data_IF_968006632825
#
_entry.id   IF_968006632825
#
_cell.length_a   1.000
_cell.length_b   1.000
_cell.length_c   1.000
_cell.angle_alpha   90.00
_cell.angle_beta   90.00
_cell.angle_gamma   90.00
#
_symmetry.space_group_name_H-M   'P 1'
#
loop_
_entity.id
_entity.type
_entity.pdbx_description
1 polymer ?
#
# COMPACT_ATOMS: atom_id res chain seq x y z
N UNK A 1 10.43 24.73 5.77
CA UNK A 1 8.70 24.02 5.57
C UNK A 1 8.19 24.26 4.36
N UNK A 2 7.84 23.17 3.71
CA UNK A 2 6.48 23.36 2.32
C UNK A 2 5.37 22.98 2.65
N UNK A 3 4.63 24.24 2.94
CA UNK A 3 3.18 24.53 3.36
C UNK A 3 2.69 23.31 1.96
N UNK A 4 2.33 22.00 2.60
CA UNK A 4 1.16 21.55 1.90
C UNK A 4 -0.14 21.59 1.42
N UNK A 5 -0.55 22.12 1.06
CA UNK A 5 -2.28 22.34 0.64
C UNK A 5 -3.18 21.43 0.73
N UNK A 6 -4.36 21.20 1.85
CA UNK A 6 -5.04 20.24 1.22
C UNK A 6 -6.17 20.07 -0.59
N UNK A 7 -6.51 19.62 -0.31
CA UNK A 7 -6.93 19.30 -2.08
C UNK A 7 -7.91 20.48 -2.47
N UNK A 8 -9.02 20.30 -1.64
CA UNK A 8 -9.85 21.52 -1.50
C UNK A 8 -8.96 23.01 -1.48
N UNK A 9 -8.05 23.47 -0.68
CA UNK A 9 -7.34 24.99 -0.30
C UNK A 9 -6.39 24.92 -1.48
N UNK A 10 -5.73 23.64 -2.58
CA UNK A 10 -5.28 23.81 -3.40
C UNK A 10 -6.16 24.13 -4.67
N UNK A 11 -7.13 23.78 -5.05
CA UNK A 11 -7.88 23.91 -6.25
C UNK A 11 -8.15 25.49 -5.80
N UNK A 12 -8.61 25.87 -4.95
CA UNK A 12 -8.90 27.37 -4.75
C UNK A 12 -7.82 28.12 -5.36
N UNK A 13 -6.94 28.06 -4.85
CA UNK A 13 -5.76 28.53 -5.18
C UNK A 13 -5.37 28.78 -6.25
N UNK A 14 -5.39 27.34 -7.49
CA UNK A 14 -4.96 27.58 -8.60
C UNK A 14 -6.31 28.23 -9.17
N UNK A 15 -7.88 28.59 -8.94
CA UNK A 15 -8.58 29.26 -9.40
C UNK A 15 -8.06 30.67 -9.21
N UNK A 16 -7.92 30.88 -8.28
CA UNK A 16 -7.61 32.32 -7.10
C UNK A 16 -6.36 33.08 -8.50
N UNK A 17 -5.17 32.09 -8.73
CA UNK A 17 -3.83 32.53 -9.61
C UNK A 17 -4.34 32.78 -10.64
N UNK A 18 -5.58 31.55 -11.91
CA UNK A 18 -5.67 31.87 -13.07
C UNK A 18 -6.67 33.10 -13.33
N UNK A 19 -7.55 33.46 -12.39
CA UNK A 19 -8.74 34.59 -12.19
C UNK A 19 -7.55 35.54 -12.49
N UNK A 20 -6.05 35.79 -11.54
CA UNK A 20 -6.01 36.92 -11.13
C UNK A 20 -4.63 37.06 -12.83
N UNK A 21 -4.03 36.17 -13.19
CA UNK A 21 -3.45 36.23 -14.52
C UNK A 21 -4.23 37.14 -15.39
N UNK A 22 -5.71 36.24 -15.97
CA UNK A 22 -6.52 36.60 -16.68
C UNK A 22 -7.30 38.34 -16.29
N UNK A 23 -7.28 38.15 -15.00
CA UNK A 23 -7.88 40.18 -15.11
C UNK A 23 -6.85 41.16 -15.23
N UNK A 24 -5.28 40.77 -14.81
CA UNK A 24 -4.09 41.37 -15.31
C UNK A 24 -4.48 41.68 -16.57
N UNK A 25 -3.91 40.42 -17.36
CA UNK A 25 -4.13 40.46 -18.89
C UNK A 25 -4.87 41.43 -19.74
N UNK A 26 -6.36 41.10 -19.52
CA UNK A 26 -7.79 41.65 -19.24
C UNK A 26 -6.98 43.84 -19.15
N UNK A 27 -7.21 43.52 -18.44
CA UNK A 27 -7.19 45.15 -17.91
C UNK A 27 -5.82 45.68 -18.52
N UNK A 28 -4.97 44.79 -18.89
CA UNK A 28 -3.49 45.60 -20.18
C UNK A 28 -4.32 45.72 -21.35
N UNK A 29 -5.11 44.84 -21.87
CA UNK A 29 -5.47 44.67 -23.12
C UNK A 29 -6.53 46.25 -23.07
N UNK A 30 -7.64 46.28 -22.18
CA UNK A 30 -8.28 47.21 -22.39
C UNK A 30 -7.81 48.10 -22.21
N UNK A 31 -6.62 48.75 -21.27
CA UNK A 31 -5.81 49.90 -21.39
C UNK A 31 -5.44 50.61 -22.78
N UNK A 32 -4.54 48.96 -23.16
CA UNK A 32 -3.96 49.94 -24.43
C UNK A 32 -4.77 49.63 -25.65
N UNK A 33 -5.92 48.95 -25.72
CA UNK A 33 -6.29 48.97 -27.36
C UNK A 33 -7.21 49.76 -27.25
N UNK A 34 -8.88 49.63 -25.81
CA UNK A 34 -9.77 50.57 -25.80
C UNK A 34 -9.31 51.99 -24.75
N UNK A 35 -8.09 52.23 -23.90
CA UNK A 35 -8.11 53.39 -23.88
C UNK A 35 -8.89 53.55 -22.11
N UNK A 36 -9.39 52.30 -22.04
CA UNK A 36 -9.93 52.29 -20.79
C UNK A 36 -9.56 51.58 -19.28
N UNK A 37 -9.10 52.75 -18.05
CA UNK A 37 -8.66 52.22 -16.60
C UNK A 37 -9.64 51.15 -16.08
N UNK A 38 -9.55 49.92 -16.02
CA UNK A 38 -10.19 48.72 -14.69
C UNK A 38 -9.38 49.41 -13.52
N UNK A 39 -10.74 49.50 -12.48
CA UNK A 39 -10.60 49.01 -11.00
C UNK A 39 -10.14 48.35 -10.58
N UNK A 40 -9.41 48.27 -9.83
CA UNK A 40 -8.41 47.11 -8.80
C UNK A 40 -9.67 46.29 -8.71
N UNK A 41 -10.64 46.82 -7.90
CA UNK A 41 -12.13 45.54 -7.48
C UNK A 41 -12.73 45.26 -8.61
N UNK A 42 -12.40 45.78 -9.64
CA UNK A 42 -13.13 44.83 -10.71
C UNK A 42 -12.34 43.38 -11.10
N UNK A 43 -10.39 43.56 -11.02
CA UNK A 43 -10.44 42.13 -10.56
C UNK A 43 -10.16 41.56 -9.32
N UNK A 44 -10.53 42.39 -8.13
CA UNK A 44 -10.55 41.43 -6.91
C UNK A 44 -12.13 40.37 -6.93
N UNK A 45 -13.30 41.70 -7.60
CA UNK A 45 -14.95 40.35 -7.90
C UNK A 45 -14.27 39.32 -8.46
N UNK A 46 -13.63 39.53 -9.69
CA UNK A 46 -12.61 38.39 -10.94
C UNK A 46 -12.67 36.95 -10.06
N UNK A 47 -11.72 37.24 -9.31
CA UNK A 47 -10.91 36.19 -8.67
C UNK A 47 -11.88 35.65 -6.89
N UNK A 48 -12.54 36.83 -6.55
CA UNK A 48 -13.86 36.26 -5.36
C UNK A 48 -14.46 35.29 -6.18
N UNK A 49 -15.16 35.48 -7.64
CA UNK A 49 -16.34 34.97 -8.61
C UNK A 49 -15.64 33.04 -8.99
N UNK A 50 -14.44 33.30 -9.34
CA UNK A 50 -13.73 32.30 -9.67
C UNK A 50 -13.69 30.91 -8.84
N UNK A 51 -12.87 31.69 -7.44
CA UNK A 51 -12.55 30.94 -6.45
C UNK A 51 -14.31 30.22 -5.54
N UNK A 52 -15.18 30.99 -5.93
CA UNK A 52 -16.44 30.95 -5.10
C UNK A 52 -17.03 29.38 -6.26
N UNK A 53 -16.80 29.69 -8.05
CA UNK A 53 -17.43 29.02 -8.39
C UNK A 53 -16.47 27.07 -8.85
N UNK A 54 -15.14 27.73 -8.38
CA UNK A 54 -14.28 26.22 -8.30
C UNK A 54 -14.51 25.62 -6.95
N UNK A 55 -14.89 26.54 -5.81
CA UNK A 55 -15.99 25.63 -4.67
C UNK A 55 -16.75 24.77 -4.89
N UNK A 56 -17.88 25.24 -5.69
CA UNK A 56 -19.12 24.74 -5.95
C UNK A 56 -18.82 23.58 -6.38
N UNK A 57 -17.54 23.53 -7.87
CA UNK A 57 -18.02 22.76 -9.01
C UNK A 57 -16.91 21.63 -8.31
N UNK A 58 -16.09 21.62 -7.49
CA UNK A 58 -14.98 20.72 -6.88
C UNK A 58 -15.40 19.90 -5.67
N UNK A 59 -15.01 18.96 -5.54
CA UNK A 59 -15.10 17.56 -4.55
C UNK A 59 -14.12 17.61 -3.52
N UNK A 60 -13.23 18.54 -3.83
CA UNK A 60 -11.80 18.02 -2.55
C UNK A 60 -12.72 18.12 -1.84
N UNK A 61 -11.60 17.81 -0.63
CA UNK A 61 -11.73 17.75 0.95
C UNK A 61 -11.16 18.70 1.66
N UNK A 62 -11.08 19.34 2.55
CA UNK A 62 -10.13 20.05 3.96
C UNK A 62 -9.33 19.30 4.26
N UNK A 63 -8.28 19.61 4.74
CA UNK A 63 -7.96 19.00 6.14
C UNK A 63 -8.26 18.94 7.27
N UNK A 64 -8.59 18.84 8.51
CA UNK A 64 -9.13 18.94 9.46
C UNK A 64 -8.31 19.57 10.40
N UNK A 65 -7.44 20.85 9.68
CA UNK A 65 -6.71 21.95 10.57
C UNK A 65 -6.98 23.40 10.59
N UNK A 66 -6.53 23.97 11.16
CA UNK A 66 -6.96 25.41 11.64
C UNK A 66 -6.67 26.13 10.74
N UNK A 67 -5.57 26.04 9.59
CA UNK A 67 -5.07 26.69 8.84
C UNK A 67 -5.83 27.16 7.67
N UNK A 68 -6.45 25.55 6.86
CA UNK A 68 -7.35 25.12 5.96
C UNK A 68 -8.77 26.27 6.07
N UNK A 69 -9.14 26.06 7.63
CA UNK A 69 -10.23 26.53 7.98
C UNK A 69 -10.05 27.74 8.05
N UNK A 70 -9.33 28.56 8.17
CA UNK A 70 -8.79 29.92 8.46
C UNK A 70 -9.15 30.22 7.03
N UNK A 71 -8.31 30.11 6.05
CA UNK A 71 -8.33 30.35 4.90
C UNK A 71 -9.67 29.74 3.97
N UNK A 72 -10.22 29.09 4.45
CA UNK A 72 -12.11 29.04 3.94
C UNK A 72 -13.01 29.83 4.43
N UNK A 73 -12.85 30.03 5.78
CA UNK A 73 -13.50 30.77 6.05
C UNK A 73 -13.02 32.45 6.15
N UNK A 74 -12.13 32.68 5.52
CA UNK A 74 -11.89 34.26 5.30
C UNK A 74 -12.57 34.41 3.52
N UNK A 75 -12.16 33.57 3.02
CA UNK A 75 -13.05 33.73 1.50
C UNK A 75 -14.64 33.65 1.44
N UNK A 76 -15.42 33.03 2.86
CA UNK A 76 -16.51 32.88 2.47
C UNK A 76 -16.93 31.20 2.58
N UNK A 77 -16.48 30.51 2.51
CA UNK A 77 -16.20 29.37 1.81
C UNK A 77 -16.63 28.11 2.81
N UNK A 78 -17.63 27.55 2.22
CA UNK A 78 -18.03 26.11 3.40
C UNK A 78 -16.85 25.23 2.97
N UNK A 79 -16.21 24.97 3.99
CA UNK A 79 -15.24 23.58 4.28
C UNK A 79 -15.99 22.42 3.98
N UNK A 80 -15.33 21.42 3.18
CA UNK A 80 -15.81 19.96 3.36
C UNK A 80 -14.90 19.12 3.98
N UNK A 81 -15.03 18.70 5.46
CA UNK A 81 -14.14 18.06 6.41
C UNK A 81 -13.95 16.32 5.34
N UNK A 82 -12.45 15.92 5.37
CA UNK A 82 -12.20 14.38 4.99
C UNK A 82 -13.62 13.80 5.76
N UNK A 83 -13.73 12.72 5.20
CA UNK A 83 -14.96 11.79 5.95
C UNK A 83 -13.61 10.71 6.86
N UNK A 84 -14.60 10.27 8.35
CA UNK A 84 -13.33 9.59 9.01
C UNK A 84 -13.26 8.49 8.10
N UNK A 85 -11.97 7.89 8.39
CA UNK A 85 -11.19 6.96 8.30
C UNK A 85 -11.77 5.73 8.79
N UNK A 86 -11.89 4.99 8.04
CA UNK A 86 -13.04 3.82 8.32
C UNK A 86 -12.09 2.44 8.97
N UNK A 87 -12.15 2.51 10.70
CA UNK A 87 -10.98 1.71 11.17
C UNK A 87 -11.65 0.14 10.77
N UNK A 88 -11.03 -0.63 10.16
CA UNK A 88 -11.12 -2.13 10.34
C UNK A 88 -10.44 -3.11 10.95
N UNK A 89 -10.73 -3.99 12.24
CA UNK A 89 -9.81 -4.90 12.47
C UNK A 89 -9.25 -6.26 11.72
N UNK A 90 -7.88 -6.50 11.70
CA UNK A 90 -7.47 -7.71 11.53
C UNK A 90 -6.51 -8.30 12.19
N UNK A 91 -7.11 -9.59 12.22
CA UNK A 91 -6.79 -10.60 12.76
C UNK A 91 -6.41 -11.99 12.46
N UNK A 92 -4.58 -12.46 12.48
CA UNK A 92 -4.84 -13.61 12.21
C UNK A 92 -5.04 -14.38 12.62
N UNK A 93 -5.52 -15.57 11.78
CA UNK A 93 -6.22 -17.06 12.58
C UNK A 93 -5.18 -17.55 12.21
N UNK A 94 -5.18 -18.83 13.13
CA UNK A 94 -4.37 -20.43 12.84
C UNK A 94 -5.42 -21.28 11.53
N UNK A 95 -4.48 -22.02 11.18
CA UNK A 95 -5.25 -22.95 10.05
C UNK A 95 -6.22 -24.06 10.68
N UNK A 96 -6.91 -24.86 10.07
CA UNK A 96 -7.79 -25.78 10.68
C UNK A 96 -6.58 -27.50 10.93
N UNK A 97 -6.70 -27.96 12.04
CA UNK A 97 -6.27 -28.93 12.15
C UNK A 97 -5.45 -29.86 11.29
N UNK A 98 -4.53 -30.38 11.23
CA UNK A 98 -3.59 -31.05 9.79
C UNK A 98 -3.58 -29.76 9.11
N UNK A 99 -4.08 -28.89 8.80
CA UNK A 99 -2.83 -27.44 7.84
C UNK A 99 -1.77 -26.85 8.44
N UNK A 100 -0.99 -26.69 7.73
CA UNK A 100 -0.08 -26.07 8.13
C UNK A 100 -0.56 -24.22 6.66
N UNK A 101 -0.21 -23.21 7.67
CA UNK A 101 -0.66 -21.82 7.15
C UNK A 101 0.57 -20.97 6.94
N UNK A 102 1.07 -20.38 5.76
CA UNK A 102 2.39 -19.95 5.36
C UNK A 102 1.91 -18.91 4.98
N UNK A 103 2.62 -17.27 5.73
CA UNK A 103 2.68 -16.37 5.27
C UNK A 103 3.41 -15.52 4.75
N UNK A 104 3.23 -15.07 3.80
CA UNK A 104 4.45 -14.89 2.67
C UNK A 104 4.81 -12.95 2.72
N UNK A 105 5.92 -12.41 2.41
CA UNK A 105 6.01 -11.37 1.72
C UNK A 105 7.57 -11.43 1.11
N UNK A 106 7.02 -9.92 0.43
CA UNK A 106 8.65 -9.60 -0.55
C UNK A 106 8.91 -8.44 -0.45
N UNK A 107 10.07 -7.85 -0.67
CA UNK A 107 10.42 -6.67 0.03
C UNK A 107 12.32 -5.89 -1.18
N UNK A 108 11.65 -4.78 -1.61
CA UNK A 108 12.86 -4.29 -2.99
C UNK A 108 12.87 -3.12 -2.15
N UNK A 109 14.00 -2.48 -2.47
CA UNK A 109 14.76 -1.17 -2.56
C UNK A 109 15.47 -0.93 -3.61
N UNK A 110 14.81 -0.35 -4.13
CA UNK A 110 14.85 0.37 -6.12
C UNK A 110 13.57 0.16 -7.04
N UNK A 111 14.18 -0.23 -8.11
CA UNK A 111 12.79 -0.42 -9.12
C UNK A 111 13.30 -0.74 -10.66
N UNK A 112 14.07 -1.91 -10.84
CA UNK A 112 14.77 -2.90 -10.06
C UNK A 112 15.88 -2.56 -8.89
N UNK A 113 16.03 -3.06 -7.54
CA UNK A 113 17.03 -3.18 -6.77
C UNK A 113 17.32 -4.09 -5.99
N UNK A 114 18.01 -4.13 -5.02
CA UNK A 114 18.25 -5.26 -3.74
C UNK A 114 17.25 -5.53 -2.93
N UNK A 115 16.46 -6.50 -2.97
CA UNK A 115 15.58 -6.98 -2.10
C UNK A 115 15.47 -8.64 -1.56
N UNK A 116 14.65 -9.04 -1.39
CA UNK A 116 14.54 -9.86 -0.31
C UNK A 116 13.30 -10.82 -0.27
N UNK A 117 13.03 -12.15 0.31
CA UNK A 117 11.88 -12.40 1.00
C UNK A 117 11.42 -13.20 1.85
N UNK A 118 10.52 -13.46 2.96
CA UNK A 118 10.55 -14.28 3.98
C UNK A 118 9.18 -14.87 3.99
N UNK A 119 9.30 -15.69 4.92
CA UNK A 119 8.01 -16.06 5.17
C UNK A 119 7.84 -16.83 6.09
N UNK A 120 6.71 -17.61 6.94
CA UNK A 120 6.38 -18.60 8.34
C UNK A 120 5.50 -19.27 8.19
N UNK A 121 5.82 -20.27 8.98
CA UNK A 121 4.65 -21.47 8.08
C UNK A 121 4.44 -21.97 9.92
N UNK A 122 3.06 -21.69 9.94
CA UNK A 122 2.31 -22.15 11.76
C UNK A 122 1.23 -23.10 11.03
N UNK A 123 1.10 -23.52 12.33
CA UNK A 123 0.11 -24.82 12.84
C UNK A 123 -0.94 -24.54 12.94
N UNK A 124 -2.25 -25.47 13.48
CA UNK A 124 -3.43 -25.08 14.47
C UNK A 124 -3.25 -24.29 15.64
N UNK A 125 -2.19 -24.75 16.05
CA UNK A 125 -2.06 -23.88 17.34
C UNK A 125 -0.90 -23.02 17.45
N UNK A 126 -0.96 -22.05 16.26
CA UNK A 126 0.17 -20.85 16.39
C UNK A 126 1.47 -21.32 16.25
N UNK A 127 1.53 -22.76 16.57
CA UNK A 127 3.28 -22.90 16.55
C UNK A 127 4.48 -22.69 15.28
N UNK A 128 5.21 -22.54 15.70
CA UNK A 128 6.18 -21.98 14.47
C UNK A 128 6.67 -23.72 14.26
N UNK A 129 6.76 -24.04 12.69
CA UNK A 129 7.12 -24.76 12.11
C UNK A 129 8.54 -24.66 11.34
N UNK A 130 8.39 -23.75 11.08
CA UNK A 130 9.80 -23.17 10.36
C UNK A 130 9.77 -21.59 9.78
N UNK A 131 10.53 -20.86 9.30
CA UNK A 131 10.00 -19.55 8.66
C UNK A 131 11.75 -19.67 8.27
N UNK A 132 11.71 -18.37 7.11
CA UNK A 132 12.61 -18.07 6.05
C UNK A 132 13.27 -16.90 5.56
N UNK A 133 13.96 -16.32 5.34
CA UNK A 133 14.79 -15.07 4.67
C UNK A 133 15.44 -15.44 3.91
N UNK A 134 15.16 -14.95 2.33
CA UNK A 134 16.28 -15.20 0.88
C UNK A 134 16.51 -13.72 0.42
N UNK A 135 17.81 -13.29 0.44
CA UNK A 135 18.60 -12.12 -0.17
C UNK A 135 18.17 -12.56 -1.83
N UNK A 136 17.56 -11.04 -2.99
CA UNK A 136 17.99 -11.04 -4.32
C UNK A 136 19.04 -9.73 -4.50
N UNK A 137 19.81 -9.99 -5.22
CA UNK A 137 20.81 -8.63 -6.00
C UNK A 137 19.90 -7.80 -6.68
N UNK A 138 18.76 -8.14 -7.33
CA UNK A 138 18.37 -7.67 -8.10
C UNK A 138 16.76 -8.38 -8.85
N UNK A 139 15.99 -7.35 -7.88
CA UNK A 139 14.20 -7.79 -7.94
C UNK A 139 13.14 -6.33 -7.90
N UNK A 140 12.40 -6.60 -8.72
CA UNK A 140 11.14 -5.86 -8.52
C UNK A 140 10.33 -5.97 -7.69
N UNK A 141 9.71 -5.42 -6.81
CA UNK A 141 8.98 -5.38 -5.37
C UNK A 141 7.92 -7.14 -6.02
N UNK A 142 7.54 -6.69 -6.80
CA UNK A 142 5.98 -7.84 -7.42
C UNK A 142 6.38 -8.93 -7.62
N UNK A 143 7.93 -9.05 -8.01
CA UNK A 143 8.60 -10.22 -8.48
C UNK A 143 9.02 -10.90 -7.45
N UNK A 144 9.74 -9.91 -6.30
CA UNK A 144 10.08 -10.83 -5.15
C UNK A 144 8.77 -11.07 -4.05
N UNK A 145 7.73 -10.59 -4.39
CA UNK A 145 6.11 -11.04 -3.91
C UNK A 145 6.08 -12.55 -4.36
N UNK A 146 6.10 -12.72 -5.57
CA UNK A 146 5.78 -13.82 -6.55
C UNK A 146 6.96 -15.38 -6.30
N UNK A 147 7.87 -14.80 -5.78
CA UNK A 147 8.98 -15.46 -5.61
C UNK A 147 8.69 -15.76 -3.54
N UNK A 148 8.35 -15.46 -2.96
CA UNK A 148 8.00 -15.45 -1.64
C UNK A 148 7.13 -16.59 -1.71
N UNK A 149 6.27 -16.39 -2.26
CA UNK A 149 5.03 -17.29 -2.54
C UNK A 149 5.60 -18.95 -3.15
N UNK A 150 6.30 -18.97 -4.26
CA UNK A 150 7.09 -19.73 -4.75
C UNK A 150 8.04 -21.02 -3.81
N UNK A 151 9.04 -19.78 -3.21
CA UNK A 151 9.76 -20.55 -2.60
C UNK A 151 8.86 -21.14 -1.09
N UNK A 152 8.05 -20.53 -0.25
CA UNK A 152 7.35 -20.79 0.42
C UNK A 152 6.85 -22.33 -0.01
N UNK A 153 5.90 -22.59 -1.36
CA UNK A 153 5.41 -23.69 -1.74
C UNK A 153 6.34 -24.86 -1.78
N UNK A 154 7.76 -24.46 -2.33
CA UNK A 154 9.09 -24.96 -2.48
C UNK A 154 8.94 -26.21 -1.12
N UNK A 155 9.24 -24.86 -0.10
CA UNK A 155 9.84 -25.79 1.29
C UNK A 155 8.86 -26.27 1.78
N UNK A 156 7.64 -26.02 1.63
CA UNK A 156 6.51 -26.85 1.90
C UNK A 156 6.58 -28.62 1.44
N UNK A 157 6.58 -28.52 0.19
CA UNK A 157 6.47 -29.39 -0.78
C UNK A 157 7.76 -30.32 -0.50
N UNK A 158 9.14 -29.72 0.11
CA UNK A 158 10.72 -30.35 0.42
C UNK A 158 9.85 -30.84 1.82
N UNK A 159 9.81 -30.38 2.68
CA UNK A 159 8.98 -30.73 4.42
C UNK A 159 8.21 -31.63 4.32
N UNK A 160 7.27 -32.25 2.97
CA UNK A 160 6.22 -32.79 3.08
C UNK A 160 5.01 -32.55 3.37
N UNK A 161 4.93 -31.07 3.76
CA UNK A 161 3.61 -30.79 4.11
C UNK A 161 2.73 -30.58 2.63
N UNK A 162 1.61 -31.35 2.97
CA UNK A 162 0.98 -30.95 1.95
C UNK A 162 -0.26 -30.99 1.71
N UNK A 163 -0.70 -30.05 3.07
CA UNK A 163 -1.92 -29.43 3.06
C UNK A 163 -1.27 -28.06 3.57
N UNK A 164 -1.79 -27.23 2.52
CA UNK A 164 -1.03 -25.72 2.77
C UNK A 164 -1.70 -24.73 2.85
N UNK A 165 -2.27 -23.61 3.75
CA UNK A 165 -2.76 -22.51 3.69
C UNK A 165 -2.21 -21.45 3.21
N UNK A 166 -1.38 -20.66 1.76
CA UNK A 166 -0.64 -19.24 1.80
C UNK A 166 -1.70 -18.30 1.92
N UNK A 167 -1.30 -17.10 2.62
CA UNK A 167 -1.57 -15.73 3.26
C UNK A 167 -0.42 -14.91 2.60
N UNK A 168 -0.83 -13.95 1.85
CA UNK A 168 -0.09 -12.68 1.38
C UNK A 168 -1.01 -11.45 1.12
N UNK A 169 -0.48 -10.34 1.51
CA UNK A 169 -1.11 -9.01 1.81
C UNK A 169 -0.93 -8.32 0.13
N UNK A 170 -0.15 -9.46 -0.98
CA UNK A 170 -0.12 -8.69 -2.38
C UNK A 170 -1.42 -9.51 -3.03
N UNK A 171 -2.46 -8.72 -3.31
CA UNK A 171 -3.71 -9.02 -3.95
C UNK A 171 -3.32 -9.87 -5.80
N UNK A 172 -2.01 -9.24 -5.96
CA UNK A 172 -1.74 -10.06 -7.67
C UNK A 172 -1.04 -11.59 -7.12
N UNK A 173 -0.16 -11.64 -6.44
CA UNK A 173 0.36 -13.05 -5.80
C UNK A 173 -0.91 -13.85 -5.56
N UNK A 174 -2.44 -13.22 -4.73
CA UNK A 174 -3.59 -14.60 -4.44
C UNK A 174 -4.34 -14.61 -5.84
N UNK A 175 -4.38 -13.44 -6.29
CA UNK A 175 -5.01 -13.82 -7.94
C UNK A 175 -4.72 -14.60 -8.92
N UNK A 176 -2.93 -14.65 -8.92
CA UNK A 176 -2.48 -15.66 -9.91
C UNK A 176 -2.65 -17.11 -9.29
N UNK A 177 -2.53 -16.77 -7.57
CA UNK A 177 -2.51 -18.60 -7.47
C UNK A 177 -3.94 -18.72 -7.25
N UNK A 178 -4.70 -18.10 -6.75
CA UNK A 178 -6.42 -18.68 -7.20
C UNK A 178 -6.42 -18.81 -8.80
N UNK A 179 -6.11 -18.40 -9.62
CA UNK A 179 -6.44 -18.61 -10.64
C UNK A 179 -5.79 -19.68 -11.87
N UNK A 180 -4.54 -20.30 -10.97
CA UNK A 180 -3.59 -21.17 -11.71
C UNK A 180 -2.57 -20.02 -12.76
N UNK A 181 -2.54 -19.33 -12.82
CA UNK A 181 -2.88 -18.49 -14.06
C UNK A 181 -1.07 -18.52 -14.24
N UNK A 182 -0.09 -18.95 -15.08
CA UNK A 182 0.77 -18.73 -15.57
C UNK A 182 1.73 -17.74 -16.16
N UNK A 183 0.42 -16.48 -16.24
CA UNK A 183 1.22 -14.82 -16.78
C UNK A 183 1.67 -14.75 -15.57
N UNK A 184 3.28 -14.41 -16.04
CA UNK A 184 3.91 -14.07 -14.91
C UNK A 184 5.28 -13.48 -15.88
N UNK A 185 5.64 -12.35 -15.49
CA UNK A 185 7.11 -12.16 -15.64
C UNK A 185 8.21 -13.34 -15.86
N UNK A 186 8.77 -13.26 -17.05
CA UNK A 186 9.82 -14.33 -17.81
C UNK A 186 10.86 -14.83 -16.79
N UNK A 187 11.42 -13.77 -15.74
CA UNK A 187 12.61 -13.99 -14.43
C UNK A 187 12.08 -15.03 -13.57
N UNK A 188 10.97 -14.73 -13.44
CA UNK A 188 9.88 -15.78 -12.18
C UNK A 188 9.66 -16.84 -12.55
N UNK A 189 9.25 -16.83 -14.27
CA UNK A 189 8.51 -17.79 -14.60
C UNK A 189 8.71 -19.53 -13.96
N UNK A 190 10.11 -20.10 -14.53
CA UNK A 190 10.29 -21.47 -13.93
C UNK A 190 9.82 -21.26 -12.20
N UNK A 191 10.50 -20.59 -11.39
CA UNK A 191 10.03 -21.07 -9.93
C UNK A 191 8.65 -21.09 -9.85
N UNK A 192 7.86 -20.16 -10.98
CA UNK A 192 6.31 -20.09 -10.51
C UNK A 192 5.64 -21.35 -11.35
N UNK A 193 5.91 -21.73 -12.06
CA UNK A 193 5.51 -23.24 -12.96
C UNK A 193 5.82 -24.09 -12.38
N UNK A 194 7.21 -24.30 -11.59
CA UNK A 194 7.12 -25.52 -10.18
C UNK A 194 6.01 -25.37 -9.05
N UNK A 195 5.86 -23.83 -8.72
CA UNK A 195 4.87 -23.84 -7.73
C UNK A 195 3.75 -24.00 -7.97
N UNK A 196 3.45 -23.89 -9.16
CA UNK A 196 1.63 -24.12 -9.63
C UNK A 196 1.93 -25.76 -10.06
N UNK A 197 2.86 -26.28 -10.52
CA UNK A 197 2.48 -27.95 -10.62
C UNK A 197 2.59 -28.38 -8.97
N UNK A 198 3.66 -27.71 -7.85
CA UNK A 198 3.66 -28.17 -6.57
C UNK A 198 2.12 -28.35 -5.57
N UNK A 199 1.41 -27.16 -6.17
CA UNK A 199 0.37 -26.91 -5.62
C UNK A 199 -0.95 -27.76 -6.50
N UNK A 200 -0.82 -28.13 -7.76
CA UNK A 200 -1.72 -29.23 -8.39
C UNK A 200 -1.79 -30.68 -7.47
N UNK A 201 -0.16 -30.78 -6.98
CA UNK A 201 -0.43 -31.96 -5.56
C UNK A 201 -0.38 -32.01 -4.58
N UNK A 202 -1.38 -31.02 -4.06
CA UNK A 202 -1.18 -30.80 -2.55
C UNK A 202 -2.69 -30.15 -1.93
N UNK A 203 -3.45 -30.27 -1.13
CA UNK A 203 -4.62 -29.44 -0.55
C UNK A 203 -4.27 -28.00 -0.50
N UNK A 204 -4.29 -26.98 -1.32
CA UNK A 204 -3.96 -25.81 -1.58
C UNK A 204 -4.82 -24.68 -1.17
N UNK A 205 -4.90 -23.96 -0.33
CA UNK A 205 -5.45 -22.58 0.02
C UNK A 205 -4.88 -21.79 -0.02
N UNK A 206 -5.67 -20.63 -0.98
CA UNK A 206 -5.02 -18.74 -0.74
C UNK A 206 -5.93 -18.16 -0.22
N UNK A 207 -5.16 -16.80 0.43
CA UNK A 207 -5.91 -16.24 1.26
C UNK A 207 -5.23 -14.63 0.91
N UNK A 208 -6.03 -13.50 0.54
CA UNK A 208 -5.53 -12.16 1.12
C UNK A 208 -5.58 -11.90 2.30
N UNK A 209 -4.66 -11.22 3.08
CA UNK A 209 -4.65 -11.02 4.23
C UNK A 209 -3.81 -9.25 3.93
N UNK A 210 -4.50 -8.13 4.80
CA UNK A 210 -4.17 -7.15 4.91
C UNK A 210 -2.79 -7.06 5.60
N UNK A 211 -2.11 -6.17 5.34
CA UNK A 211 -0.86 -5.94 5.71
C UNK A 211 -0.29 -5.79 7.47
N UNK A 212 -1.23 -4.81 8.01
CA UNK A 212 -1.39 -5.59 9.20
C UNK A 212 -1.30 -6.48 10.04
N UNK A 213 -2.16 -7.45 9.27
CA UNK A 213 -1.99 -9.09 9.59
C UNK A 213 -0.91 -10.15 9.06
N UNK A 214 -0.18 -9.31 8.40
CA UNK A 214 1.14 -9.45 7.50
C UNK A 214 2.06 -9.38 8.23
N UNK A 215 2.59 -8.46 9.34
CA UNK A 215 3.81 -8.28 9.48
C UNK A 215 4.76 -9.10 9.83
N UNK A 216 4.80 -10.75 10.28
CA UNK A 216 5.82 -11.49 10.74
C UNK A 216 6.50 -11.72 9.29
N UNK A 217 5.56 -11.70 8.25
CA UNK A 217 6.65 -11.95 7.20
C UNK A 217 6.95 -10.80 6.45
N UNK A 218 6.33 -9.84 6.83
CA UNK A 218 7.11 -8.13 6.19
C UNK A 218 8.43 -7.96 7.22
N UNK A 219 8.21 -8.21 8.06
CA UNK A 219 10.12 -8.33 9.05
C UNK A 219 10.70 -9.30 8.26
N UNK A 220 10.68 -10.66 8.38
CA UNK A 220 11.40 -11.55 7.74
C UNK A 220 11.81 -11.31 6.18
N UNK A 221 10.94 -10.48 5.24
CA UNK A 221 11.64 -9.81 3.76
C UNK A 221 12.19 -8.91 3.97
N UNK A 222 12.21 -8.06 5.00
CA UNK A 222 13.08 -6.79 5.39
C UNK A 222 14.72 -7.50 6.25
N UNK A 223 14.32 -8.32 6.75
CA UNK A 223 15.44 -9.09 7.48
C UNK A 223 16.33 -9.67 6.54
N UNK A 224 15.69 -10.36 4.99
CA UNK A 224 16.41 -10.57 3.80
C UNK A 224 17.37 -9.22 3.31
N UNK A 225 16.98 -8.66 3.51
CA UNK A 225 17.80 -7.51 2.53
C UNK A 225 19.62 -7.10 3.88
N UNK A 226 19.81 -7.81 4.83
CA UNK A 226 20.54 -8.11 5.34
C UNK A 226 21.74 -9.11 5.64
N UNK A 227 20.96 -10.29 4.62
CA UNK A 227 21.49 -11.58 4.61
C UNK A 227 22.67 -11.30 3.17
N UNK A 228 23.21 -12.64 3.47
CA UNK A 228 24.60 -12.40 2.33
C UNK A 228 23.74 -14.12 1.42
N UNK A 229 23.13 -14.86 2.52
CA UNK A 229 22.82 -16.20 2.32
C UNK A 229 21.95 -16.60 2.47
N UNK A 230 20.83 -17.50 1.46
CA UNK A 230 19.23 -17.93 2.19
C UNK A 230 19.54 -18.91 3.46
N UNK A 231 18.56 -18.53 4.24
CA UNK A 231 18.53 -18.58 5.51
C UNK A 231 16.84 -19.36 5.78
N UNK A 232 16.94 -20.60 6.72
CA UNK A 232 15.54 -21.20 7.35
C UNK A 232 16.11 -21.52 8.70
N UNK A 233 15.20 -21.23 9.21
CA UNK A 233 14.89 -21.58 11.02
C UNK A 233 13.91 -22.11 10.99
N UNK A 234 14.01 -22.76 12.48
CA UNK A 234 12.55 -23.96 12.76
C UNK A 234 11.92 -23.51 14.05
N UNK A 235 12.34 -22.15 14.60
CA UNK A 235 11.79 -20.85 15.22
C UNK A 235 11.77 -19.81 14.94
N UNK A 236 11.19 -19.17 15.70
CA UNK A 236 10.81 -17.67 15.29
C UNK A 236 11.97 -16.80 15.72
N UNK A 237 12.54 -16.27 15.01
CA UNK A 237 13.62 -15.41 15.61
C UNK A 237 13.49 -14.18 16.49
N UNK A 238 14.10 -13.95 17.53
CA UNK A 238 14.22 -12.95 18.79
C UNK A 238 13.34 -11.43 18.00
N UNK A 239 13.52 -10.89 17.00
CA UNK A 239 12.96 -9.66 15.98
C UNK A 239 12.05 -9.71 16.15
N UNK A 240 11.18 -10.81 15.66
CA UNK A 240 9.57 -11.14 15.37
C UNK A 240 9.08 -11.85 16.07
N UNK A 241 9.33 -12.29 17.58
CA UNK A 241 8.86 -12.98 18.58
C UNK A 241 7.64 -12.41 19.18
N UNK A 242 7.82 -11.38 19.33
CA UNK A 242 6.77 -10.56 19.88
C UNK A 242 5.21 -10.76 19.26
N UNK A 243 5.72 -10.45 17.57
CA UNK A 243 4.18 -10.37 16.95
C UNK A 243 3.91 -11.82 16.59
N UNK A 244 4.75 -12.85 16.66
CA UNK A 244 4.66 -14.34 16.59
C UNK A 244 3.28 -14.29 17.77
N UNK A 245 3.78 -14.20 18.82
CA UNK A 245 2.90 -13.88 20.59
C UNK A 245 1.73 -13.65 19.93
N UNK A 246 1.99 -12.12 19.82
CA UNK A 246 0.72 -11.29 19.44
C UNK A 246 -0.51 -12.05 18.33
N UNK A 247 -0.24 -12.78 17.64
CA UNK A 247 -0.94 -13.15 16.38
C UNK A 247 -1.35 -14.76 17.31
N UNK A 248 -0.81 -15.27 17.81
CA UNK A 248 -0.84 -16.50 18.61
C UNK A 248 -2.11 -16.08 20.14
N UNK A 249 -2.37 -14.83 20.63
CA UNK A 249 -2.86 -14.18 21.31
C UNK A 249 -4.23 -13.63 20.55
N UNK A 250 -4.28 -13.82 19.18
CA UNK A 250 -5.27 -13.24 18.75
C UNK A 250 -5.60 -11.70 18.89
N UNK A 251 -4.30 -10.84 19.16
CA UNK A 251 -4.59 -9.30 18.93
C UNK A 251 -5.03 -8.81 17.67
N UNK A 252 -5.62 -7.88 17.88
CA UNK A 252 -6.76 -6.90 17.13
C UNK A 252 -5.08 -6.37 16.57
N UNK A 253 -4.63 -6.09 15.07
CA UNK A 253 -4.04 -4.69 14.63
C UNK A 253 -5.53 -4.07 13.86
N UNK A 254 -4.93 -2.59 13.61
CA UNK A 254 -6.35 -2.06 13.06
C UNK A 254 -5.42 -1.07 11.71
N UNK A 255 -6.69 -0.79 10.66
CA UNK A 255 -6.45 -0.58 9.29
C UNK A 255 -7.01 0.51 9.26
N UNK A 256 -6.75 1.94 9.14
CA UNK A 256 -7.16 2.81 8.50
C UNK A 256 -7.24 2.88 6.79
N UNK A 257 -8.70 3.05 6.49
CA UNK A 257 -9.10 3.20 4.94
C UNK A 257 -10.29 3.81 4.66
#
# INVERSE_FOLDING_TARGET
MSVSFSEQVRILWKAAIHAVIWGVWTARNQWIFEGKSVDFRSVLSLVWRAVSEANRLDIGCMRNCMDDLLILRRFGLRGRPSKAPVIKSVVWSPPAPGWIKVNTDGAAIGSPGVGGCGGIFRNCRAFVKGCFAIPFCQVFAFEAELLAASLAINFAWKYGWHRIWLESDSSYVVQLLSSRSEMVPWRVRQAWQRCIFQISQMDFQVSHIFREGNQVADMLSKHALELQADSWWFSALSFCSSLVVNDCMGRESFRFS
#
